data_IF_959534329769
#
_entry.id   IF_959534329769
#
_cell.length_a   1.000
_cell.length_b   1.000
_cell.length_c   1.000
_cell.angle_alpha   90.00
_cell.angle_beta   90.00
_cell.angle_gamma   90.00
#
_symmetry.space_group_name_H-M   'P 1'
#
loop_
_entity.id
_entity.type
_entity.pdbx_description
1 polymer ?
#
# COMPACT_ATOMS: atom_id res chain seq x y z
N UNK A 1 0.42 -23.77 -3.62
CA UNK A 1 -0.29 -22.30 -3.39
C UNK A 1 -1.60 -22.46 -2.46
N UNK A 2 -0.75 -22.47 -0.89
CA UNK A 2 -2.48 -23.14 -0.25
C UNK A 2 -3.03 -21.96 -0.02
N UNK A 3 -4.45 -21.93 -0.69
CA UNK A 3 -5.49 -21.44 -0.37
C UNK A 3 -5.85 -21.71 1.12
N UNK A 4 -5.80 -20.92 1.83
CA UNK A 4 -6.92 -20.63 3.23
C UNK A 4 -8.29 -20.11 2.88
N UNK A 5 -8.96 -21.29 2.50
CA UNK A 5 -10.52 -21.09 2.76
C UNK A 5 -10.72 -21.16 3.89
N UNK A 6 -10.81 -20.12 4.77
CA UNK A 6 -11.98 -20.67 6.53
C UNK A 6 -12.74 -21.60 6.03
N UNK A 7 -12.63 -22.58 6.60
CA UNK A 7 -13.56 -24.13 6.85
C UNK A 7 -14.83 -23.56 7.85
N UNK A 8 -15.79 -23.70 7.14
CA UNK A 8 -17.48 -23.27 7.46
C UNK A 8 -17.45 -23.77 8.68
N UNK A 9 -16.65 -24.94 9.19
CA UNK A 9 -16.76 -25.82 10.52
C UNK A 9 -16.48 -25.27 11.80
N UNK A 10 -16.16 -23.98 12.04
CA UNK A 10 -16.02 -23.35 13.42
C UNK A 10 -16.61 -22.21 13.36
N UNK A 11 -18.24 -22.07 13.55
CA UNK A 11 -18.84 -20.99 14.81
C UNK A 11 -18.90 -21.45 15.53
N UNK A 12 -18.17 -21.79 16.21
CA UNK A 12 -18.06 -21.88 17.67
C UNK A 12 -18.64 -20.43 18.41
N UNK A 13 -19.72 -20.52 18.86
CA UNK A 13 -20.37 -19.31 19.76
C UNK A 13 -19.63 -19.83 21.14
N UNK A 14 -19.50 -18.95 21.73
CA UNK A 14 -18.93 -18.64 22.71
C UNK A 14 -20.05 -18.57 23.57
N UNK A 15 -20.02 -19.22 24.91
CA UNK A 15 -21.32 -20.06 25.68
C UNK A 15 -21.90 -18.54 26.32
N UNK A 16 -21.88 -17.16 25.97
CA UNK A 16 -22.14 -16.15 26.85
C UNK A 16 -22.69 -15.36 25.01
N UNK A 17 -23.16 -15.92 23.91
CA UNK A 17 -23.57 -15.32 22.39
C UNK A 17 -22.73 -14.28 22.06
N UNK A 18 -21.66 -13.95 22.32
CA UNK A 18 -20.82 -12.69 21.74
C UNK A 18 -19.93 -13.77 20.66
N UNK A 19 -19.48 -12.63 19.51
CA UNK A 19 -18.76 -13.53 18.70
C UNK A 19 -17.61 -13.77 18.69
N UNK A 20 -17.01 -14.43 18.17
CA UNK A 20 -15.48 -14.83 18.39
C UNK A 20 -14.22 -13.69 18.10
N UNK A 21 -13.72 -12.88 19.62
CA UNK A 21 -12.79 -11.93 19.09
C UNK A 21 -11.87 -12.33 17.72
N UNK A 22 -12.10 -12.12 16.76
CA UNK A 22 -11.56 -12.31 15.90
C UNK A 22 -9.62 -11.56 16.56
N UNK A 23 -8.43 -11.71 15.37
CA UNK A 23 -7.45 -11.44 15.71
C UNK A 23 -7.34 -9.65 16.05
N UNK A 24 -6.78 -9.32 17.28
CA UNK A 24 -6.68 -7.69 18.19
C UNK A 24 -5.74 -7.03 17.06
N UNK A 25 -4.82 -7.13 16.16
CA UNK A 25 -4.07 -6.81 15.45
C UNK A 25 -3.75 -7.63 14.15
N UNK A 26 -3.21 -7.00 13.34
CA UNK A 26 -1.97 -7.29 11.78
C UNK A 26 -1.02 -7.75 12.13
N UNK A 27 -0.09 -8.43 13.42
CA UNK A 27 0.64 -9.02 13.49
C UNK A 27 0.66 -10.40 13.63
N UNK A 28 1.90 -10.89 13.07
CA UNK A 28 2.17 -12.32 13.49
C UNK A 28 3.69 -12.35 13.81
N UNK A 29 4.07 -13.70 14.79
CA UNK A 29 5.65 -13.76 15.16
C UNK A 29 6.36 -13.61 13.64
N UNK A 30 5.96 -14.18 12.89
CA UNK A 30 6.71 -13.77 11.84
C UNK A 30 6.82 -11.90 11.13
N UNK A 31 5.85 -11.61 11.52
CA UNK A 31 6.03 -10.08 11.33
C UNK A 31 6.87 -9.48 12.21
N UNK A 32 6.47 -9.50 13.40
CA UNK A 32 7.16 -9.12 14.75
C UNK A 32 9.30 -9.64 14.44
N UNK A 33 9.31 -10.48 14.20
CA UNK A 33 10.81 -11.17 14.08
C UNK A 33 10.91 -9.88 13.13
N UNK A 34 10.28 -9.84 11.96
CA UNK A 34 10.74 -9.50 10.38
C UNK A 34 10.89 -7.60 11.30
N UNK A 35 9.90 -7.44 12.31
CA UNK A 35 10.26 -5.83 12.70
C UNK A 35 11.19 -5.67 13.70
N UNK A 36 11.78 -6.41 14.30
CA UNK A 36 12.78 -6.46 15.25
C UNK A 36 14.14 -6.11 14.41
N UNK A 37 14.39 -7.28 13.32
CA UNK A 37 15.44 -7.29 12.28
C UNK A 37 15.45 -6.34 11.32
N UNK A 38 14.74 -5.40 11.22
CA UNK A 38 14.45 -4.09 10.76
C UNK A 38 15.40 -3.01 11.26
N UNK A 39 14.62 -3.20 12.37
CA UNK A 39 14.70 -2.39 13.48
C UNK A 39 17.11 -2.11 13.98
N UNK A 40 16.94 -3.50 14.29
CA UNK A 40 18.44 -4.13 14.36
C UNK A 40 19.34 -3.02 13.07
N UNK A 41 18.56 -4.14 11.76
CA UNK A 41 19.32 -3.76 10.98
C UNK A 41 19.48 -2.25 10.60
N UNK A 42 18.62 -1.37 11.21
CA UNK A 42 18.36 -0.11 10.71
C UNK A 42 19.21 0.56 11.71
N UNK A 43 19.36 0.45 12.81
CA UNK A 43 20.77 0.65 13.83
C UNK A 43 21.71 0.61 13.17
N UNK A 44 22.37 -0.52 13.33
CA UNK A 44 23.29 -1.52 12.65
C UNK A 44 24.02 -0.18 11.02
N UNK A 45 23.16 0.10 10.55
CA UNK A 45 23.22 0.90 9.20
C UNK A 45 23.30 2.12 9.68
N UNK A 46 23.19 2.78 10.46
CA UNK A 46 23.37 4.25 10.98
C UNK A 46 24.52 4.09 11.43
N UNK A 47 25.38 2.62 12.47
CA UNK A 47 26.25 3.10 12.68
C UNK A 47 27.30 2.94 11.85
N UNK A 48 27.52 2.03 10.66
CA UNK A 48 27.70 1.85 9.76
C UNK A 48 27.78 2.90 8.68
N UNK A 49 27.12 3.45 8.54
CA UNK A 49 26.73 4.07 7.26
C UNK A 49 27.50 5.74 8.07
N UNK A 50 27.15 6.42 9.04
CA UNK A 50 27.36 7.22 9.81
C UNK A 50 28.49 7.52 10.41
N UNK A 51 29.14 6.58 11.13
CA UNK A 51 30.24 6.67 11.77
C UNK A 51 31.70 5.51 11.08
N UNK A 52 31.69 4.46 11.17
CA UNK A 52 32.41 3.92 11.00
C UNK A 52 33.39 3.14 9.54
N UNK A 53 32.27 3.60 8.38
CA UNK A 53 32.54 3.86 7.12
C UNK A 53 33.51 5.12 6.66
N UNK A 54 34.74 4.75 6.06
CA UNK A 54 35.61 5.33 5.69
C UNK A 54 34.82 6.65 4.71
N UNK A 55 35.37 8.43 4.41
CA UNK A 55 35.16 8.77 3.60
C UNK A 55 35.48 8.08 2.20
N UNK A 56 34.53 8.28 1.20
CA UNK A 56 34.79 8.29 -0.17
C UNK A 56 36.06 8.58 -0.87
N UNK A 57 36.48 8.34 -2.06
CA UNK A 57 37.65 8.85 -2.64
C UNK A 57 37.20 9.95 -3.60
N UNK A 58 36.38 9.90 -4.04
CA UNK A 58 35.83 11.01 -4.85
C UNK A 58 34.73 11.78 -4.00
N UNK A 59 34.02 10.99 -3.02
CA UNK A 59 32.82 12.22 -2.20
C UNK A 59 32.89 12.49 -0.92
N UNK A 60 34.11 11.92 -0.39
CA UNK A 60 34.26 12.43 0.88
C UNK A 60 33.45 11.62 1.66
N UNK A 61 32.99 12.84 2.50
CA UNK A 61 31.96 12.32 3.44
C UNK A 61 30.39 12.68 3.27
N UNK A 62 30.31 13.37 2.40
CA UNK A 62 29.20 13.03 1.15
C UNK A 62 28.18 11.72 0.69
N UNK A 63 29.34 10.94 0.54
CA UNK A 63 28.67 9.72 0.61
C UNK A 63 28.06 9.03 1.65
N UNK A 64 27.92 9.64 2.85
CA UNK A 64 27.19 9.09 3.88
C UNK A 64 25.40 8.58 3.69
N UNK A 65 24.93 10.25 3.47
CA UNK A 65 23.60 9.90 3.02
C UNK A 65 22.80 8.92 2.16
N UNK A 66 24.17 8.48 1.09
CA UNK A 66 23.70 7.93 0.07
C UNK A 66 23.25 6.41 0.34
N UNK A 67 23.67 6.00 1.63
CA UNK A 67 23.47 4.80 2.45
C UNK A 67 21.82 4.89 3.00
N UNK A 68 21.54 5.56 2.74
CA UNK A 68 19.96 5.97 3.07
C UNK A 68 19.21 6.51 1.80
N UNK A 69 19.50 6.84 1.12
CA UNK A 69 19.26 7.69 -0.30
C UNK A 69 19.00 6.79 -0.89
N UNK A 70 19.98 5.79 -1.33
CA UNK A 70 19.22 4.92 -2.38
C UNK A 70 18.73 3.85 -1.96
N UNK A 71 19.08 3.41 -0.96
CA UNK A 71 17.61 2.70 -0.21
C UNK A 71 16.41 3.11 -0.40
N UNK A 72 15.89 4.07 -0.18
CA UNK A 72 14.65 4.93 -0.25
C UNK A 72 13.93 4.88 -1.73
N UNK A 73 14.69 5.24 -2.56
CA UNK A 73 14.58 5.89 -3.91
C UNK A 73 13.57 4.00 -4.66
N UNK A 74 14.99 3.10 -4.49
CA UNK A 74 15.06 1.88 -4.65
C UNK A 74 13.67 1.40 -3.89
N UNK A 75 13.58 1.22 -2.82
CA UNK A 75 12.44 0.98 -2.31
C UNK A 75 10.94 1.23 -2.86
N UNK A 76 10.75 2.69 -3.00
CA UNK A 76 9.47 3.13 -4.32
C UNK A 76 9.44 2.98 -5.01
N UNK A 77 10.55 2.30 -6.22
CA UNK A 77 10.33 1.76 -7.42
C UNK A 77 10.14 0.70 -7.48
N UNK A 78 10.57 0.01 -6.29
CA UNK A 78 9.96 -1.50 -6.53
C UNK A 78 8.46 -1.81 -6.06
N UNK A 79 7.58 -0.89 -5.46
CA UNK A 79 6.42 -0.39 -4.65
C UNK A 79 5.83 0.05 -5.71
N UNK A 80 6.29 1.02 -6.75
CA UNK A 80 5.39 1.18 -7.79
C UNK A 80 5.68 0.36 -8.68
N UNK A 81 6.77 -0.62 -8.90
CA UNK A 81 6.37 -1.69 -10.15
C UNK A 81 5.15 -2.60 -9.34
N UNK A 82 4.93 -2.76 -7.84
CA UNK A 82 4.18 -3.49 -7.25
C UNK A 82 2.52 -2.68 -7.48
N UNK A 83 2.80 -1.88 -7.26
CA UNK A 83 1.30 -1.00 -7.79
C UNK A 83 0.97 -0.93 -9.23
N UNK A 84 1.79 -1.03 -10.04
CA UNK A 84 1.50 -0.88 -11.51
C UNK A 84 1.01 -2.93 -12.08
N UNK A 85 1.77 -4.09 -11.64
CA UNK A 85 1.36 -5.23 -11.65
C UNK A 85 -0.04 -5.60 -10.85
N UNK A 86 -0.17 -5.03 -9.79
CA UNK A 86 -1.46 -4.81 -8.96
C UNK A 86 -2.66 -4.18 -9.79
N UNK A 87 -2.34 -3.21 -10.49
CA UNK A 87 -3.03 -2.49 -11.27
C UNK A 87 -3.44 -3.29 -12.42
N UNK A 88 -2.62 -3.57 -13.32
CA UNK A 88 -2.87 -4.90 -14.42
C UNK A 88 -3.21 -6.04 -14.15
N UNK A 89 -3.24 -6.13 -12.73
CA UNK A 89 -4.05 -7.93 -12.52
C UNK A 89 -5.17 -7.47 -12.17
N UNK A 90 -6.08 -6.03 -11.39
CA UNK A 90 -7.26 -5.38 -11.52
C UNK A 90 -7.97 -5.52 -12.80
N UNK A 91 -7.29 -5.15 -13.92
CA UNK A 91 -7.39 -4.33 -15.11
C UNK A 91 -8.27 -6.37 -15.84
N UNK A 92 -7.19 -7.24 -15.53
CA UNK A 92 -7.59 -8.56 -16.19
C UNK A 92 -8.00 -9.40 -15.18
N UNK A 93 -8.07 -9.29 -14.04
CA UNK A 93 -8.34 -10.28 -13.52
C UNK A 93 -10.24 -9.70 -12.29
N UNK A 94 -10.26 -8.31 -12.46
CA UNK A 94 -10.88 -7.88 -11.98
C UNK A 94 -11.25 -8.72 -9.87
N UNK A 95 -9.85 -8.85 -9.55
CA UNK A 95 -10.14 -9.27 -7.79
C UNK A 95 -9.68 -8.15 -6.82
N UNK A 96 -10.22 -7.97 -6.20
CA UNK A 96 -9.93 -6.97 -4.85
C UNK A 96 -8.47 -7.58 -4.45
N UNK A 97 -8.33 -8.62 -4.72
CA UNK A 97 -6.68 -8.52 -4.35
C UNK A 97 -5.69 -7.87 -5.04
N UNK A 98 -6.04 -7.96 -5.78
CA UNK A 98 -4.81 -7.18 -6.74
C UNK A 98 -5.14 -5.76 -6.37
N UNK A 99 -6.57 -5.04 -6.66
CA UNK A 99 -6.75 -3.23 -6.06
C UNK A 99 -5.68 -3.41 -4.87
N UNK A 100 -6.29 -4.16 -4.12
CA UNK A 100 -5.92 -3.54 -2.42
C UNK A 100 -4.04 -4.00 -2.31
N UNK A 101 -3.49 -4.84 -2.91
CA UNK A 101 -1.93 -4.72 -3.45
C UNK A 101 -1.44 -3.56 -4.06
N UNK A 102 -2.24 -2.99 -5.23
CA UNK A 102 -2.07 -1.81 -5.58
C UNK A 102 -1.95 -0.29 -4.97
N UNK A 103 -3.17 -0.14 -4.34
CA UNK A 103 -3.67 0.83 -2.97
C UNK A 103 -2.36 0.56 -1.51
N UNK A 104 -2.20 -0.50 -1.69
CA UNK A 104 -1.14 -0.43 -0.76
C UNK A 104 0.43 -0.33 -1.20
N UNK A 105 0.50 -0.93 -2.01
CA UNK A 105 1.91 -0.79 -2.68
C UNK A 105 2.47 0.92 -2.73
N UNK A 106 1.07 1.79 -3.60
CA UNK A 106 1.22 3.23 -4.17
C UNK A 106 1.33 4.23 -2.56
N UNK A 107 0.63 3.53 -1.51
CA UNK A 107 0.58 4.68 -0.24
C UNK A 107 1.83 4.02 0.63
N UNK A 108 2.64 2.96 0.48
CA UNK A 108 4.05 2.68 0.73
C UNK A 108 5.18 3.48 -0.23
N UNK A 109 4.88 3.32 -1.21
CA UNK A 109 5.85 3.83 -2.33
C UNK A 109 5.97 5.25 -2.00
N UNK A 110 4.48 5.70 -2.09
CA UNK A 110 4.39 7.48 -1.56
C UNK A 110 5.60 7.87 -0.29
N UNK A 111 5.40 7.18 0.65
CA UNK A 111 5.96 7.44 1.98
C UNK A 111 7.96 7.44 1.47
N UNK A 112 8.01 6.89 0.76
CA UNK A 112 9.25 6.11 0.28
C UNK A 112 10.26 7.15 -0.68
N UNK A 113 8.61 7.82 -1.56
CA UNK A 113 9.79 8.67 -2.80
C UNK A 113 9.52 9.78 -1.81
N UNK A 114 8.84 10.20 -0.65
CA UNK A 114 8.97 11.27 0.06
C UNK A 114 10.32 11.75 0.96
N UNK A 115 10.22 10.38 1.09
CA UNK A 115 11.70 10.27 2.09
C UNK A 115 12.97 10.17 0.96
N UNK A 116 13.00 9.62 -0.22
CA UNK A 116 13.70 10.47 -1.46
C UNK A 116 13.71 11.54 -1.85
N UNK A 117 12.75 12.47 -1.49
CA UNK A 117 13.13 13.68 -2.34
C UNK A 117 13.47 14.53 -1.04
N UNK A 118 13.22 13.95 0.44
CA UNK A 118 13.47 14.90 1.50
C UNK A 118 15.59 14.66 1.57
N UNK A 119 15.54 13.36 1.65
CA UNK A 119 16.80 12.71 1.66
C UNK A 119 18.12 13.23 0.88
N UNK A 120 17.79 13.27 -0.67
CA UNK A 120 17.98 13.95 -1.74
C UNK A 120 18.16 15.52 -1.81
N UNK A 121 17.11 16.30 -1.15
CA UNK A 121 17.52 17.78 -0.72
C UNK A 121 18.75 18.14 -0.08
N UNK A 122 18.61 16.70 0.88
CA UNK A 122 19.63 17.37 2.02
C UNK A 122 20.81 16.67 1.45
N UNK A 123 21.24 15.85 0.51
CA UNK A 123 22.16 15.42 -0.01
C UNK A 123 23.09 16.81 -1.36
N UNK A 124 22.02 17.33 -1.78
CA UNK A 124 22.30 18.06 -2.36
C UNK A 124 22.17 19.50 -2.15
N UNK A 125 21.97 19.52 -0.74
CA UNK A 125 22.67 21.06 -0.08
C UNK A 125 24.13 20.64 0.60
N UNK A 126 24.64 19.57 0.75
CA UNK A 126 26.04 19.28 1.27
C UNK A 126 27.01 19.20 -0.25
N UNK A 127 26.22 19.00 -1.16
CA UNK A 127 27.30 18.34 -2.58
C UNK A 127 27.54 19.26 -3.02
N UNK A 128 26.01 20.52 -3.58
CA UNK A 128 26.25 21.57 -4.65
C UNK A 128 25.80 23.08 -3.97
N UNK A 129 25.19 23.01 -2.83
CA UNK A 129 25.01 24.24 -1.97
C UNK A 129 23.32 24.83 -2.12
N UNK A 130 22.63 23.74 -2.23
CA UNK A 130 21.28 24.12 -2.20
C UNK A 130 20.53 23.52 -2.11
N UNK A 131 19.06 23.03 -1.59
CA UNK A 131 18.47 22.04 -1.35
C UNK A 131 17.62 21.70 -2.74
N UNK A 132 17.29 22.03 -3.81
CA UNK A 132 16.69 22.23 -5.01
C UNK A 132 17.50 22.34 -5.63
N UNK A 133 17.40 21.79 -7.34
CA UNK A 133 17.50 21.76 -8.52
C UNK A 133 16.54 21.86 -9.25
N UNK A 134 16.16 22.60 -10.88
CA UNK A 134 15.17 22.59 -11.53
C UNK A 134 15.88 21.69 -12.33
N UNK A 135 17.00 20.94 -12.58
CA UNK A 135 16.96 19.74 -12.80
C UNK A 135 15.92 18.17 -13.71
N UNK A 136 16.79 17.78 -14.58
CA UNK A 136 15.66 16.50 -15.32
C UNK A 136 15.20 15.45 -14.34
N UNK A 137 16.06 15.01 -13.62
CA UNK A 137 16.00 14.42 -12.32
C UNK A 137 15.16 14.30 -11.07
N UNK A 138 15.74 15.66 -10.81
CA UNK A 138 15.06 16.22 -9.77
C UNK A 138 13.66 16.34 -10.00
N UNK A 139 12.96 16.92 -10.96
CA UNK A 139 11.58 17.38 -11.38
C UNK A 139 11.13 16.21 -11.86
N UNK A 140 11.39 15.31 -12.62
CA UNK A 140 11.19 14.38 -13.00
C UNK A 140 10.67 13.24 -11.34
N UNK A 141 11.47 13.20 -10.58
CA UNK A 141 11.16 12.57 -9.46
C UNK A 141 9.95 13.68 -8.98
N UNK A 142 9.61 14.79 -8.65
CA UNK A 142 9.20 15.56 -7.90
C UNK A 142 7.28 15.24 -9.09
N UNK A 143 7.65 15.38 -10.34
CA UNK A 143 6.27 14.98 -10.92
C UNK A 143 6.02 13.26 -10.51
N UNK A 144 6.85 12.02 -10.73
CA UNK A 144 6.32 10.71 -10.24
C UNK A 144 5.92 11.12 -8.89
N UNK A 145 6.17 11.63 -7.68
CA UNK A 145 5.63 11.83 -6.37
C UNK A 145 4.08 12.58 -6.35
N UNK A 146 4.01 13.37 -7.47
CA UNK A 146 2.52 14.18 -7.68
C UNK A 146 1.70 13.13 -8.45
N UNK A 147 2.22 12.50 -9.23
CA UNK A 147 1.63 11.62 -9.67
C UNK A 147 0.85 10.44 -9.07
N UNK A 148 1.57 9.83 -7.88
CA UNK A 148 1.17 8.96 -6.98
C UNK A 148 0.69 9.59 -5.64
N UNK A 149 0.50 11.15 -5.63
CA UNK A 149 0.20 11.52 -4.38
C UNK A 149 -1.25 11.62 -4.91
N UNK A 150 -1.49 12.34 -6.36
CA UNK A 150 -3.02 12.12 -6.88
C UNK A 150 -3.34 10.69 -7.12
N UNK A 151 -2.96 9.98 -7.50
CA UNK A 151 -3.40 8.38 -7.74
C UNK A 151 -3.95 7.95 -5.75
N UNK A 152 -3.06 8.19 -4.86
CA UNK A 152 -4.02 8.41 -3.66
C UNK A 152 -5.01 9.20 -3.77
N UNK A 153 -4.83 10.57 -3.97
CA UNK A 153 -6.26 11.41 -3.62
C UNK A 153 -7.77 10.97 -4.55
N UNK A 154 -7.07 10.01 -5.97
CA UNK A 154 -8.06 9.96 -6.79
C UNK A 154 -9.08 8.42 -5.60
N UNK A 155 -8.41 7.91 -5.23
CA UNK A 155 -8.77 6.72 -4.28
C UNK A 155 -9.74 6.89 -3.15
N UNK A 156 -9.13 8.50 -2.73
CA UNK A 156 -9.83 8.71 -1.22
C UNK A 156 -11.41 9.34 -2.31
N UNK A 157 -11.34 9.81 -3.10
CA UNK A 157 -12.10 10.70 -3.90
C UNK A 157 -13.72 10.10 -4.81
N UNK A 158 -13.06 8.46 -5.20
CA UNK A 158 -14.36 7.79 -5.34
C UNK A 158 -15.29 6.87 -4.51
N UNK A 159 -16.52 7.16 -4.32
CA UNK A 159 -17.34 5.94 -3.42
C UNK A 159 -17.30 4.66 -4.57
N UNK A 160 -17.57 4.52 -5.46
CA UNK A 160 -17.66 3.19 -5.89
C UNK A 160 -16.73 2.33 -6.28
N UNK A 161 -16.16 1.10 -5.48
CA UNK A 161 -15.31 0.45 -5.52
C UNK A 161 -14.65 -0.02 -7.07
N UNK A 162 -15.47 -0.57 -7.51
CA UNK A 162 -15.10 -0.56 -8.97
C UNK A 162 -14.31 0.23 -9.57
N UNK A 163 -15.36 0.84 -9.76
CA UNK A 163 -14.58 2.40 -10.56
C UNK A 163 -13.41 2.99 -10.18
N UNK A 164 -13.70 3.00 -8.59
CA UNK A 164 -12.40 3.86 -8.05
C UNK A 164 -11.28 2.55 -8.42
N UNK A 165 -11.45 1.15 -8.22
CA UNK A 165 -10.21 0.52 -8.51
C UNK A 165 -10.22 0.82 -10.08
N UNK A 166 -10.28 0.69 -10.97
CA UNK A 166 -10.34 0.76 -12.54
C UNK A 166 -9.99 1.97 -12.60
N UNK A 167 -10.07 3.13 -12.37
CA UNK A 167 -9.52 4.50 -12.63
C UNK A 167 -7.86 4.99 -12.10
N UNK A 168 -7.96 4.58 -10.95
CA UNK A 168 -6.74 4.16 -9.79
C UNK A 168 -5.75 3.03 -10.75
N UNK A 169 -6.38 1.83 -11.14
CA UNK A 169 -5.07 1.26 -12.20
C UNK A 169 -4.40 1.52 -13.41
N UNK A 170 -5.33 2.53 -14.09
CA UNK A 170 -5.15 3.51 -15.16
C UNK A 170 -4.35 4.28 -14.78
N UNK A 171 -4.37 5.25 -13.95
CA UNK A 171 -3.49 6.63 -12.98
C UNK A 171 -2.03 5.52 -12.70
N UNK A 172 -1.45 4.14 -12.09
CA UNK A 172 -0.81 3.55 -11.60
C UNK A 172 -0.18 3.30 -12.50
N UNK A 173 -0.71 2.67 -13.89
CA UNK A 173 -0.14 2.08 -14.82
C UNK A 173 0.69 3.41 -15.58
N UNK A 174 -0.19 4.35 -15.69
CA UNK A 174 0.59 5.70 -16.59
C UNK A 174 1.71 5.95 -15.36
N UNK A 175 1.29 6.10 -14.03
CA UNK A 175 2.31 6.93 -13.00
C UNK A 175 4.03 6.35 -12.98
N UNK A 176 3.67 4.42 -13.56
CA UNK A 176 4.50 3.70 -13.67
C UNK A 176 5.45 4.07 -14.96
N UNK A 177 5.37 4.70 -15.71
CA UNK A 177 6.06 5.09 -16.68
C UNK A 177 7.18 6.23 -16.68
N UNK A 178 6.52 6.87 -15.11
CA UNK A 178 8.00 8.06 -15.06
C UNK A 178 9.08 7.39 -14.12
N UNK A 179 8.96 6.23 -13.68
CA UNK A 179 9.96 4.97 -13.36
C UNK A 179 11.35 5.19 -14.24
N UNK A 180 11.38 4.82 -15.88
CA UNK A 180 12.31 4.81 -16.64
C UNK A 180 12.73 6.23 -16.95
N UNK A 181 11.73 6.85 -17.13
CA UNK A 181 12.18 8.90 -17.24
C UNK A 181 12.66 9.20 -16.16
N UNK A 182 12.41 9.22 -15.20
CA UNK A 182 13.33 9.51 -13.82
C UNK A 182 14.31 9.05 -14.06
N UNK A 183 15.05 7.84 -14.72
CA UNK A 183 16.27 6.62 -13.97
C UNK A 183 17.05 7.14 -15.38
N UNK A 184 16.39 7.43 -16.40
CA UNK A 184 17.14 7.49 -17.78
C UNK A 184 17.17 9.40 -17.62
N UNK A 185 16.94 9.76 -16.96
CA UNK A 185 16.65 11.87 -17.22
C UNK A 185 18.15 12.07 -16.99
N UNK A 186 19.07 11.37 -16.60
CA UNK A 186 19.91 11.52 -16.50
C UNK A 186 21.35 11.58 -17.34
N UNK A 187 20.89 10.50 -18.35
CA UNK A 187 21.50 10.18 -19.30
C UNK A 187 21.01 10.77 -20.50
N UNK A 188 19.79 10.79 -20.75
CA UNK A 188 18.92 11.89 -21.64
C UNK A 188 19.48 13.41 -21.87
N UNK A 189 19.49 14.25 -20.78
CA UNK A 189 19.59 15.84 -20.28
C UNK A 189 20.78 15.80 -19.78
N UNK A 190 21.84 14.89 -19.89
CA UNK A 190 22.78 14.91 -19.15
C UNK A 190 23.24 15.94 -17.79
N UNK A 191 22.10 15.60 -17.14
CA UNK A 191 22.18 16.42 -15.76
C UNK A 191 22.99 16.15 -15.07
N UNK A 192 23.84 17.55 -14.41
CA UNK A 192 24.46 17.70 -13.19
C UNK A 192 24.79 16.22 -11.97
N UNK A 193 23.13 16.00 -12.33
CA UNK A 193 23.11 14.60 -11.52
C UNK A 193 23.65 13.47 -11.52
N UNK A 194 24.31 12.81 -10.44
CA UNK A 194 25.99 11.81 -10.61
C UNK A 194 25.10 10.68 -11.42
N UNK A 195 25.01 9.43 -12.28
CA UNK A 195 24.91 8.66 -12.49
C UNK A 195 24.45 7.33 -11.56
N UNK A 196 23.70 6.50 -12.34
CA UNK A 196 23.70 5.56 -10.94
C UNK A 196 24.19 4.74 -10.72
N UNK A 197 24.29 4.44 -9.20
CA UNK A 197 25.10 3.76 -8.35
C UNK A 197 25.37 2.65 -8.28
N UNK A 198 23.71 1.91 -8.62
CA UNK A 198 23.39 0.27 -8.43
C UNK A 198 23.54 -0.16 -10.02
N UNK A 199 23.09 0.63 -11.02
CA UNK A 199 23.65 0.08 -11.97
C UNK A 199 24.17 0.61 -13.33
N UNK A 200 25.34 1.85 -12.56
CA UNK A 200 26.09 2.46 -13.40
C UNK A 200 27.45 1.21 -13.41
N UNK A 201 28.83 1.81 -13.39
CA UNK A 201 29.99 0.79 -13.28
C UNK A 201 30.27 1.34 -11.96
N UNK A 202 30.23 0.17 -11.05
CA UNK A 202 30.40 0.09 -9.47
C UNK A 202 32.05 0.95 -9.73
N UNK A 203 32.06 2.18 -8.97
CA UNK A 203 33.46 2.80 -8.84
C UNK A 203 33.96 1.43 -8.62
N UNK A 204 35.44 1.01 -9.32
CA UNK A 204 36.36 -0.18 -8.63
C UNK A 204 37.16 0.11 -7.45
N UNK A 205 36.74 1.64 -7.05
CA UNK A 205 37.04 1.97 -5.96
C UNK A 205 36.31 1.81 -4.51
N UNK A 206 35.12 1.51 -4.61
CA UNK A 206 34.10 1.19 -3.42
C UNK A 206 34.07 -0.36 -3.32
N UNK A 207 35.52 -0.04 -2.88
CA UNK A 207 35.73 -2.00 -2.03
C UNK A 207 34.99 -2.21 -0.10
N UNK A 208 34.61 -3.33 0.22
CA UNK A 208 34.53 -3.64 1.76
C UNK A 208 33.62 -2.77 2.19
N UNK A 209 34.10 -2.13 2.86
CA UNK A 209 33.08 -2.08 4.00
C UNK A 209 31.71 -0.78 3.66
N UNK A 210 32.25 -0.02 2.72
CA UNK A 210 31.47 1.03 2.06
C UNK A 210 30.44 -0.07 1.16
N UNK A 211 30.83 -1.01 0.03
CA UNK A 211 29.75 -1.43 -0.10
C UNK A 211 29.08 -2.53 0.80
N UNK A 212 29.26 -3.13 1.34
CA UNK A 212 29.09 -3.93 2.23
C UNK A 212 27.77 -2.72 2.71
N UNK A 213 28.05 -1.74 3.65
CA UNK A 213 27.20 -0.76 4.34
C UNK A 213 25.94 -0.34 3.12
N UNK A 214 26.33 -0.14 1.83
CA UNK A 214 25.04 0.29 0.49
C UNK A 214 24.23 -1.23 0.30
N UNK A 215 24.56 -2.66 0.33
CA UNK A 215 23.99 -3.54 0.29
C UNK A 215 23.20 -4.09 1.88
N UNK A 216 23.48 -3.71 2.67
CA UNK A 216 22.77 -3.50 3.85
C UNK A 216 21.65 -2.93 3.80
N UNK A 217 22.04 -1.52 3.49
CA UNK A 217 20.84 -0.49 3.43
C UNK A 217 20.06 -0.80 2.29
N UNK A 218 20.03 -1.19 1.17
CA UNK A 218 19.12 -2.36 0.21
C UNK A 218 18.46 -2.72 0.81
N UNK A 219 19.28 -4.22 1.80
CA UNK A 219 18.61 -5.17 2.17
C UNK A 219 17.75 -4.60 3.48
N UNK A 220 17.49 -3.50 4.25
CA UNK A 220 17.06 -3.17 5.19
C UNK A 220 15.87 -2.30 4.92
N UNK A 221 16.44 -1.56 4.05
CA UNK A 221 14.98 -0.57 3.05
C UNK A 221 14.17 -1.50 2.51
N UNK A 222 14.34 -2.49 1.81
CA UNK A 222 13.55 -3.41 0.99
C UNK A 222 12.84 -4.06 2.23
N UNK A 223 13.31 -4.91 2.99
CA UNK A 223 12.84 -5.56 4.32
C UNK A 223 11.77 -4.61 5.08
N UNK A 224 11.67 -3.10 4.98
CA UNK A 224 11.00 -2.34 5.92
C UNK A 224 10.02 -1.88 4.97
N UNK A 225 10.47 -2.07 3.62
CA UNK A 225 9.42 -1.54 2.38
C UNK A 225 8.24 -2.68 2.58
N UNK A 226 8.83 -4.23 2.26
CA UNK A 226 8.11 -5.21 2.70
C UNK A 226 7.31 -4.99 3.84
N UNK A 227 7.63 -5.06 5.26
CA UNK A 227 7.35 -5.30 6.40
C UNK A 227 6.05 -3.93 6.29
N UNK A 228 6.35 -2.86 5.87
CA UNK A 228 4.89 -1.90 5.95
C UNK A 228 3.71 -2.17 4.71
N UNK A 229 4.32 -2.63 3.79
CA UNK A 229 3.33 -2.97 2.93
C UNK A 229 2.58 -4.35 2.90
N UNK A 230 2.89 -5.27 3.53
CA UNK A 230 2.18 -6.51 4.60
C UNK A 230 1.61 -6.00 5.30
N UNK A 231 1.74 -4.98 6.23
CA UNK A 231 1.28 -4.50 7.19
C UNK A 231 -0.07 -3.60 6.93
N UNK A 232 0.29 -2.44 6.31
CA UNK A 232 -0.79 -1.87 4.87
C UNK A 232 -2.05 -2.70 4.08
N UNK A 233 -1.20 -3.65 3.97
CA UNK A 233 -2.13 -4.50 2.70
C UNK A 233 -3.34 -5.21 3.80
N UNK A 234 -2.45 -5.64 5.07
CA UNK A 234 -4.07 -6.42 5.80
C UNK A 234 -4.56 -5.62 6.47
N UNK A 235 -4.73 -4.42 6.60
CA UNK A 235 -5.12 -3.26 7.11
C UNK A 235 -6.27 -3.00 5.98
N UNK A 236 -6.01 -2.75 4.94
CA UNK A 236 -7.24 -2.90 3.94
C UNK A 236 -8.16 -3.84 3.79
N UNK A 237 -6.79 -4.99 3.88
CA UNK A 237 -8.01 -6.20 3.60
C UNK A 237 -9.14 -6.27 4.32
N UNK A 238 -8.68 -6.41 5.86
CA UNK A 238 -9.35 -6.56 6.72
C UNK A 238 -10.73 -5.43 6.75
N UNK A 239 -10.43 -4.06 6.47
CA UNK A 239 -11.30 -3.24 6.06
C UNK A 239 -12.54 -3.93 4.81
N UNK A 240 -11.98 -4.11 3.82
CA UNK A 240 -12.59 -4.80 2.96
C UNK A 240 -13.85 -5.94 3.47
N UNK A 241 -13.07 -6.66 4.08
CA UNK A 241 -13.79 -8.14 4.95
C UNK A 241 -15.13 -7.43 6.05
N UNK A 242 -14.48 -6.46 6.85
CA UNK A 242 -15.35 -5.50 7.54
C UNK A 242 -16.88 -5.17 6.78
N UNK A 243 -16.31 -4.41 5.83
CA UNK A 243 -17.49 -3.76 4.87
C UNK A 243 -18.30 -4.74 4.27
N UNK A 244 -18.08 -6.09 3.87
CA UNK A 244 -18.91 -6.70 3.13
C UNK A 244 -19.63 -8.03 4.26
N UNK A 245 -19.11 -7.71 5.53
CA UNK A 245 -19.44 -8.63 6.63
C UNK A 245 -20.31 -7.83 7.21
N UNK A 246 -20.48 -6.84 7.27
CA UNK A 246 -21.40 -5.64 7.99
C UNK A 246 -22.96 -5.28 6.91
N UNK A 247 -22.37 -5.53 5.31
CA UNK A 247 -23.70 -5.33 4.31
C UNK A 247 -24.42 -6.62 4.31
N UNK A 248 -23.56 -7.96 4.94
CA UNK A 248 -24.37 -9.09 4.71
C UNK A 248 -25.49 -9.13 5.90
N UNK A 249 -24.76 -8.66 7.05
CA UNK A 249 -25.69 -8.59 8.47
C UNK A 249 -27.07 -7.80 8.00
N UNK A 250 -26.64 -6.56 7.08
CA UNK A 250 -27.77 -5.75 7.04
C UNK A 250 -28.67 -6.17 5.75
N UNK A 251 -28.43 -7.10 4.97
CA UNK A 251 -28.85 -7.83 4.26
C UNK A 251 -30.31 -8.41 4.63
N UNK A 252 -29.59 -9.32 5.89
CA UNK A 252 -30.06 -10.53 6.44
C UNK A 252 -31.16 -9.36 7.65
N UNK A 253 -31.00 -8.59 8.26
CA UNK A 253 -32.00 -8.03 9.28
C UNK A 253 -33.09 -7.05 8.04
N UNK A 254 -32.91 -6.78 6.82
CA UNK A 254 -33.57 -5.87 5.97
C UNK A 254 -35.06 -8.22 5.57
N UNK A 255 -34.45 -8.57 5.54
CA UNK A 255 -35.43 -9.39 4.88
C UNK A 255 -36.30 -10.37 6.38
N UNK A 256 -35.41 -9.73 7.13
CA UNK A 256 -36.16 -10.40 8.70
C UNK A 256 -37.23 -9.82 8.90
N UNK A 257 -37.25 -8.33 8.60
CA UNK A 257 -38.27 -7.03 8.84
C UNK A 257 -39.35 -7.63 7.71
N UNK A 258 -39.23 -7.78 6.37
CA UNK A 258 -39.89 -7.90 5.41
C UNK A 258 -40.64 -8.73 5.60
N UNK A 259 -39.99 -9.85 6.39
CA UNK A 259 -41.01 -11.77 6.54
C UNK A 259 -41.56 -11.56 7.40
N UNK A 260 -41.44 -10.79 8.68
CA UNK A 260 -42.41 -10.20 9.74
C UNK A 260 -43.60 -9.70 9.21
N UNK A 261 -43.14 -8.49 8.55
CA UNK A 261 -44.63 -7.99 7.93
C UNK A 261 -45.07 -8.32 7.12
N UNK A 262 -45.03 -9.28 6.07
CA UNK A 262 -45.74 -10.18 5.49
C UNK A 262 -46.70 -11.39 6.30
N UNK A 263 -46.18 -11.94 7.22
CA UNK A 263 -46.96 -12.60 8.25
C UNK A 263 -47.82 -11.72 9.28
N UNK A 264 -47.46 -10.54 9.55
CA UNK A 264 -48.65 -9.82 10.13
C UNK A 264 -49.94 -9.11 9.37
N UNK A 265 -49.60 -9.62 7.53
CA UNK A 265 -51.02 -8.86 6.99
C UNK A 265 -51.82 -10.55 6.99
N UNK A 266 -51.41 -11.24 7.18
CA UNK A 266 -52.48 -13.02 7.26
C UNK A 266 -53.38 -12.81 8.47
N UNK A 267 -53.59 -12.43 9.21
CA UNK A 267 -54.00 -12.41 10.76
C UNK A 267 -55.45 -11.37 10.87
N UNK A 268 -55.64 -10.34 9.94
CA UNK A 268 -56.63 -9.42 9.48
C UNK A 268 -57.90 -9.73 9.14
N UNK A 269 -57.86 -11.08 8.29
CA UNK A 269 -59.17 -11.77 7.38
C UNK A 269 -60.32 -11.89 8.20
N UNK A 270 -60.86 -11.12 9.42
CA UNK A 270 -62.13 -11.59 10.14
C UNK A 270 -62.95 -12.03 9.61
N UNK A 271 -64.00 -12.71 10.25
CA UNK A 271 -65.15 -13.94 9.96
C UNK A 271 -66.31 -12.89 9.10
N UNK A 272 -66.38 -13.67 7.94
CA UNK A 272 -67.59 -12.90 6.95
C UNK A 272 -68.78 -12.81 7.84
N UNK A 273 -69.33 -11.32 8.08
CA UNK A 273 -70.08 -11.30 8.62
C UNK A 273 -71.57 -11.85 7.96
N UNK A 274 -72.42 -12.86 8.19
CA UNK A 274 -73.42 -13.20 7.23
C UNK A 274 -74.34 -11.87 7.38
N UNK A 275 -74.75 -11.43 6.59
CA UNK A 275 -75.67 -10.75 5.77
C UNK A 275 -77.17 -11.48 6.10
N UNK A 276 -77.77 -11.49 7.45
CA UNK A 276 -80.00 -12.20 7.35
C UNK A 276 -80.29 -11.56 6.61
N UNK A 277 -80.75 -11.80 5.70
CA UNK A 277 -81.90 -11.24 4.84
C UNK A 277 -83.62 -11.35 5.93
N UNK A 278 -84.04 -10.60 6.83
CA UNK A 278 -85.25 -9.93 7.01
C UNK A 278 -86.38 -9.56 5.61
N UNK A 279 -87.17 -10.44 5.62
CA UNK A 279 -88.38 -10.41 4.70
C UNK A 279 -89.15 -9.75 6.10
N UNK A 280 -89.99 -8.42 5.01
CA UNK A 280 -91.33 -8.25 5.95
C UNK A 280 -92.15 -8.16 5.00
N UNK A 281 -93.67 -8.99 4.86
CA UNK A 281 -94.56 -8.55 4.09
C UNK A 281 -95.44 -7.72 4.00
N UNK A 282 -95.73 -6.45 3.70
CA UNK A 282 -97.04 -5.75 3.47
C UNK A 282 -97.37 -4.89 2.64
#
# INVERSE_FOLDING_TARGET
MTTTQPSTADRATSADGRPATGPTGTGSTATLVLGVIVLLGGALLAVLGLALTKPDVQLGERMRPIYVHVPTVSAAYLLFVLNAVGSAMWLWRKSRFWDQLAAAAAEVGLVFLGLTLLTGAFWGRITWGVYWDWDARLTSTLVMFLAYLGYVALRGSILDPTTRATRAAVLGLGSALLIPLVHKSVDWWRSYHQGSTLFGELDPSMGGLQLFTLFLGLTVGMALAGWLLIHRFRVGWLTLQVEEGGLTEAIDARRAEAARASDGTSVGAGPAASVRSDEDPS
#
